data_IF_696485649649
#
_entry.id   IF_696485649649
#
_cell.length_a   1.000
_cell.length_b   1.000
_cell.length_c   1.000
_cell.angle_alpha   90.00
_cell.angle_beta   90.00
_cell.angle_gamma   90.00
#
_symmetry.space_group_name_H-M   'P 1'
#
loop_
_entity.id
_entity.type
_entity.pdbx_description
1 polymer ?
#
# COMPACT_ATOMS: atom_id res chain seq x y z
N UNK A 1 -23.87 3.79 -5.28
CA UNK A 1 -22.89 4.94 -5.61
C UNK A 1 -22.72 6.25 -6.50
N UNK A 2 -22.29 7.28 -6.13
CA UNK A 2 -22.32 8.06 -6.96
C UNK A 2 -21.25 7.98 -8.04
N UNK A 3 -20.95 8.15 -9.38
CA UNK A 3 -20.90 8.06 -10.51
C UNK A 3 -19.23 8.71 -10.06
N UNK A 4 -18.60 9.54 -9.84
CA UNK A 4 -17.49 10.06 -9.47
C UNK A 4 -16.76 9.17 -8.11
N UNK A 5 -17.43 8.79 -7.17
CA UNK A 5 -17.00 8.04 -5.91
C UNK A 5 -16.61 6.70 -7.01
N UNK A 6 -17.27 6.16 -7.99
CA UNK A 6 -17.00 4.43 -8.55
C UNK A 6 -15.85 4.83 -9.43
N UNK A 7 -15.48 6.04 -10.10
CA UNK A 7 -14.27 6.56 -11.12
C UNK A 7 -13.15 6.92 -10.24
N UNK A 8 -13.19 7.77 -8.97
CA UNK A 8 -11.93 7.78 -8.01
C UNK A 8 -11.62 6.36 -7.67
N UNK A 9 -12.60 5.47 -7.31
CA UNK A 9 -11.64 4.11 -6.56
C UNK A 9 -11.40 3.46 -7.67
N UNK A 10 -11.90 3.60 -9.30
CA UNK A 10 -11.34 2.59 -10.35
C UNK A 10 -9.88 3.04 -10.79
N UNK A 11 -9.83 4.59 -10.38
CA UNK A 11 -8.32 4.94 -10.25
C UNK A 11 -7.23 5.10 -9.27
N UNK A 12 -7.83 4.28 -8.15
CA UNK A 12 -6.99 4.46 -6.99
C UNK A 12 -6.95 5.35 -6.56
N UNK A 13 -7.37 6.76 -6.61
CA UNK A 13 -7.82 8.16 -5.99
C UNK A 13 -8.71 8.65 -4.98
N UNK A 14 -9.51 7.52 -4.33
CA UNK A 14 -10.65 7.31 -3.17
C UNK A 14 -10.14 7.81 -2.37
N UNK A 15 -10.22 8.78 -1.47
CA UNK A 15 -10.06 8.97 -0.43
C UNK A 15 -10.86 7.95 0.72
N UNK A 16 -10.31 6.84 1.22
CA UNK A 16 -11.23 6.62 2.07
C UNK A 16 -11.28 7.15 3.23
N UNK A 17 -10.22 8.19 3.73
CA UNK A 17 -10.76 9.05 4.95
C UNK A 17 -11.36 10.48 4.72
N UNK A 18 -11.95 10.64 3.61
CA UNK A 18 -13.17 11.72 3.17
C UNK A 18 -13.82 12.62 4.48
N UNK A 19 -13.83 11.68 5.61
CA UNK A 19 -14.56 12.56 7.16
C UNK A 19 -13.45 13.01 7.76
N UNK A 20 -11.86 12.92 7.36
CA UNK A 20 -11.17 13.19 8.26
C UNK A 20 -10.81 14.97 7.67
N UNK A 21 -11.28 15.13 6.56
CA UNK A 21 -10.83 16.42 6.09
C UNK A 21 -11.96 17.48 6.52
N UNK A 22 -11.68 18.52 7.45
CA UNK A 22 -12.27 19.39 8.30
C UNK A 22 -11.85 20.51 7.68
N UNK A 23 -10.60 20.83 6.65
CA UNK A 23 -10.68 22.72 5.98
C UNK A 23 -12.06 23.14 5.61
N UNK A 24 -11.76 24.20 5.81
CA UNK A 24 -13.31 24.83 5.80
C UNK A 24 -13.76 25.61 3.83
N UNK A 25 -12.46 24.79 3.14
CA UNK A 25 -12.75 24.82 2.08
C UNK A 25 -13.68 23.85 1.00
N UNK A 26 -13.53 22.95 2.02
CA UNK A 26 -14.13 21.71 1.83
C UNK A 26 -15.64 21.59 1.96
N UNK A 27 -16.29 22.34 3.01
CA UNK A 27 -17.54 22.48 3.20
C UNK A 27 -18.19 23.47 2.64
N UNK A 28 -17.39 24.73 2.06
CA UNK A 28 -17.64 25.88 1.73
C UNK A 28 -17.99 25.99 0.36
N UNK A 29 -17.90 24.53 -0.54
CA UNK A 29 -18.23 24.82 -2.04
C UNK A 29 -18.21 23.41 -2.44
N UNK A 30 -18.98 23.34 -3.05
CA UNK A 30 -18.96 21.44 -3.89
C UNK A 30 -17.45 21.38 -4.94
N UNK A 31 -17.23 22.52 -5.09
CA UNK A 31 -15.83 22.40 -5.98
C UNK A 31 -14.84 21.34 -5.73
N UNK A 32 -15.36 21.61 -4.38
CA UNK A 32 -13.84 21.04 -3.22
C UNK A 32 -14.23 19.02 -3.12
N UNK A 33 -14.03 18.07 -2.86
CA UNK A 33 -14.16 16.73 -2.95
C UNK A 33 -13.20 16.36 -2.12
N UNK A 34 -13.85 15.92 -0.27
CA UNK A 34 -12.96 15.35 0.26
C UNK A 34 -12.66 13.85 -0.12
N UNK A 35 -13.46 13.75 -1.19
CA UNK A 35 -13.17 12.47 -1.46
C UNK A 35 -11.90 11.71 -2.74
N UNK A 36 -11.23 13.22 -3.24
CA UNK A 36 -11.07 12.99 -4.06
C UNK A 36 -9.43 12.93 -3.67
N UNK A 37 -8.48 12.16 -3.74
CA UNK A 37 -7.44 12.12 -2.65
C UNK A 37 -6.70 12.97 -3.30
N UNK A 38 -6.24 13.07 -4.98
CA UNK A 38 -5.42 13.83 -5.17
C UNK A 38 -5.83 15.70 -5.21
N UNK A 39 -6.94 16.10 -5.02
CA UNK A 39 -7.19 17.34 -4.96
C UNK A 39 -7.13 17.60 -3.05
N UNK A 40 -7.45 16.51 -2.18
CA UNK A 40 -7.02 16.79 -0.98
C UNK A 40 -5.83 17.01 -0.74
N UNK A 41 -5.23 16.49 -1.38
CA UNK A 41 -3.42 16.30 -1.18
C UNK A 41 -2.96 18.19 -1.50
N UNK A 42 -3.23 18.34 -2.98
CA UNK A 42 -3.11 19.37 -3.36
C UNK A 42 -3.73 20.61 -2.83
N UNK A 43 -4.56 20.58 -2.44
CA UNK A 43 -5.05 21.74 -1.48
C UNK A 43 -4.05 21.46 -0.39
N UNK A 44 -4.41 21.01 0.34
CA UNK A 44 -3.34 20.70 1.39
C UNK A 44 -1.92 21.32 1.29
N UNK A 45 -1.11 21.08 0.52
CA UNK A 45 0.14 21.79 -0.19
C UNK A 45 -0.34 23.31 -0.41
N UNK A 46 -1.55 23.65 -1.45
CA UNK A 46 -1.49 24.65 -1.42
C UNK A 46 -1.71 25.43 -0.68
N UNK A 47 -2.24 25.33 0.95
CA UNK A 47 -2.98 26.09 1.79
C UNK A 47 -1.51 26.59 2.43
N UNK A 48 -0.25 25.82 2.50
CA UNK A 48 0.83 26.47 3.06
C UNK A 48 1.81 27.03 2.09
N UNK A 49 1.88 26.52 1.29
CA UNK A 49 2.80 27.47 0.10
C UNK A 49 1.92 29.01 -0.47
N UNK A 50 0.63 29.18 -0.80
CA UNK A 50 -0.05 30.19 -0.98
C UNK A 50 -0.59 30.74 0.23
N UNK A 51 -1.21 29.92 1.00
CA UNK A 51 -2.19 30.77 2.53
C UNK A 51 -1.04 30.96 3.53
N UNK A 52 -0.17 30.51 3.42
CA UNK A 52 1.32 30.30 4.38
C UNK A 52 0.97 29.72 5.89
N UNK A 53 -0.12 29.06 5.54
CA UNK A 53 -0.87 28.24 6.96
C UNK A 53 0.29 27.09 7.72
N UNK A 54 0.53 27.14 8.91
CA UNK A 54 1.72 26.12 9.42
C UNK A 54 1.40 24.56 8.93
N UNK A 55 2.34 23.84 8.57
CA UNK A 55 2.07 22.03 7.99
C UNK A 55 1.26 21.62 9.06
N UNK A 56 1.69 21.84 10.33
CA UNK A 56 1.08 21.26 11.19
C UNK A 56 -0.69 21.13 11.29
N UNK A 57 -0.99 22.30 10.82
CA UNK A 57 -1.85 22.46 10.92
C UNK A 57 -2.97 21.86 9.52
N UNK A 58 -2.90 22.36 8.61
CA UNK A 58 -3.00 22.32 7.18
C UNK A 58 -3.06 20.63 7.13
N UNK A 59 -1.74 19.88 7.50
CA UNK A 59 -1.77 18.38 7.55
C UNK A 59 -2.77 17.83 8.33
N UNK A 60 -3.30 18.24 9.66
CA UNK A 60 -3.99 17.75 10.74
C UNK A 60 -5.37 18.15 9.76
N UNK A 61 -5.77 19.18 9.57
CA UNK A 61 -7.02 19.40 8.91
C UNK A 61 -7.49 19.02 7.26
N UNK A 62 -6.77 18.20 6.84
CA UNK A 62 -6.54 17.57 5.52
C UNK A 62 -6.58 16.11 6.12
N UNK A 63 -6.76 15.94 7.23
CA UNK A 63 -6.50 14.19 8.02
C UNK A 63 -5.05 13.19 7.82
N UNK A 64 -3.79 14.27 7.56
CA UNK A 64 -2.98 13.44 7.21
C UNK A 64 -1.73 14.09 8.09
N UNK A 65 -0.53 13.47 8.14
CA UNK A 65 0.57 13.51 9.27
C UNK A 65 1.63 14.76 8.73
N UNK A 66 2.49 15.27 9.28
CA UNK A 66 3.64 16.38 9.07
C UNK A 66 4.45 15.45 7.88
N UNK A 67 4.34 14.34 8.04
CA UNK A 67 5.12 13.38 7.08
C UNK A 67 4.45 13.35 5.48
N UNK A 68 3.44 13.39 5.38
CA UNK A 68 2.37 13.38 4.38
C UNK A 68 2.40 14.25 3.81
N UNK A 69 2.65 15.50 3.98
CA UNK A 69 2.89 16.60 3.94
C UNK A 69 3.75 16.68 2.40
N UNK A 70 4.78 16.46 3.67
CA UNK A 70 6.67 16.66 2.60
C UNK A 70 6.42 15.92 1.36
N UNK A 71 6.11 14.33 1.78
CA UNK A 71 6.14 13.66 0.49
C UNK A 71 5.23 14.45 -0.51
N UNK A 72 3.96 14.91 -0.18
CA UNK A 72 3.28 15.15 -0.92
C UNK A 72 3.93 16.37 -1.81
N UNK A 73 4.17 17.36 -0.92
CA UNK A 73 4.67 18.62 -1.77
C UNK A 73 5.95 18.52 -2.40
N UNK A 74 6.93 17.47 -2.17
CA UNK A 74 8.13 16.60 -3.20
C UNK A 74 7.31 16.73 -4.27
N UNK A 75 6.40 15.30 -4.33
CA UNK A 75 5.64 15.16 -5.54
C UNK A 75 4.83 15.25 -6.45
N UNK A 76 4.31 16.54 -5.55
CA UNK A 76 3.78 17.81 -6.45
C UNK A 76 4.95 18.55 -7.13
N UNK A 77 5.74 19.10 -6.80
CA UNK A 77 7.31 19.73 -7.23
C UNK A 77 8.07 19.24 -8.22
N UNK A 78 7.86 17.67 -8.31
CA UNK A 78 8.76 16.55 -9.30
C UNK A 78 7.48 16.48 -10.45
N UNK A 79 6.27 16.44 -10.11
CA UNK A 79 5.94 15.92 -11.19
C UNK A 79 4.41 16.75 -11.62
N UNK A 80 3.90 17.52 -11.03
CA UNK A 80 2.80 18.07 -10.78
C UNK A 80 1.53 17.13 -10.35
N UNK A 81 0.89 17.59 -9.96
CA UNK A 81 -0.80 16.69 -9.62
C UNK A 81 -0.69 15.50 -9.81
N UNK A 82 -0.27 15.35 -11.15
CA UNK A 82 -0.18 13.73 -11.36
C UNK A 82 1.18 12.81 -10.46
N UNK A 83 1.87 13.31 -9.52
CA UNK A 83 2.64 12.75 -9.01
C UNK A 83 2.14 12.46 -7.30
N UNK A 84 0.75 13.49 -7.30
CA UNK A 84 -0.11 12.67 -6.15
C UNK A 84 -1.13 11.61 -6.04
N UNK A 85 -0.67 11.19 -7.32
CA UNK A 85 -1.89 9.75 -8.24
C UNK A 85 -0.85 8.58 -6.90
N UNK A 86 -1.51 7.80 -6.29
CA UNK A 86 -0.61 6.82 -6.08
C UNK A 86 -0.55 5.87 -6.49
N UNK A 87 0.86 5.58 -7.14
CA UNK A 87 1.58 4.59 -7.58
C UNK A 87 1.04 3.11 -7.55
N UNK A 88 1.20 2.32 -8.70
CA UNK A 88 1.14 0.93 -8.43
C UNK A 88 1.78 0.64 -7.20
N UNK A 89 1.38 -0.08 -6.36
CA UNK A 89 1.70 -0.89 -5.10
C UNK A 89 2.80 -2.17 -5.71
N UNK A 90 4.05 -1.15 -5.24
CA UNK A 90 5.50 -2.24 -5.62
C UNK A 90 4.70 -3.77 -4.96
N UNK A 91 5.88 -4.08 -5.16
CA UNK A 91 5.80 -6.01 -5.77
C UNK A 91 4.75 -6.69 -3.94
N UNK A 92 4.19 -6.84 -4.05
CA UNK A 92 3.40 -7.21 -2.85
C UNK A 92 3.68 -8.86 -2.78
N UNK A 93 4.61 -9.43 -3.26
CA UNK A 93 5.15 -10.50 -3.36
C UNK A 93 6.34 -10.83 -2.25
N UNK A 94 6.49 -11.99 -1.92
CA UNK A 94 7.49 -12.43 -0.90
C UNK A 94 9.16 -12.46 -1.51
N UNK A 95 9.69 -11.04 -1.06
CA UNK A 95 11.26 -11.23 -1.94
C UNK A 95 12.23 -12.54 -1.97
N UNK A 96 12.14 -13.23 -0.80
CA UNK A 96 13.15 -14.26 -0.39
C UNK A 96 12.03 -15.90 -0.74
N UNK A 97 11.05 -15.51 -0.01
CA UNK A 97 10.06 -17.19 -0.41
C UNK A 97 9.20 -17.12 -1.44
N UNK A 98 9.88 -16.74 -3.02
CA UNK A 98 9.48 -16.29 -4.15
C UNK A 98 8.86 -17.83 -4.56
N UNK A 99 7.88 -18.30 -5.87
CA UNK A 99 7.32 -19.19 -5.89
C UNK A 99 8.43 -20.15 -6.28
N UNK A 100 9.53 -20.28 -7.19
CA UNK A 100 10.49 -21.20 -7.32
C UNK A 100 11.34 -21.27 -6.44
N UNK A 101 11.51 -20.53 -5.46
CA UNK A 101 12.23 -21.23 -3.95
C UNK A 101 11.21 -22.15 -3.37
N UNK A 102 9.79 -21.97 -3.63
CA UNK A 102 8.72 -22.64 -2.69
C UNK A 102 8.42 -24.08 -3.60
N UNK A 103 8.73 -24.06 -4.62
CA UNK A 103 8.30 -24.68 -5.45
C UNK A 103 9.72 -26.06 -4.74
N UNK A 104 10.91 -25.51 -5.19
CA UNK A 104 11.59 -26.42 -4.49
C UNK A 104 11.78 -26.55 -3.07
N UNK A 105 11.22 -26.29 -2.20
CA UNK A 105 11.07 -26.43 -0.80
C UNK A 105 10.19 -27.70 -0.54
N UNK A 106 9.15 -27.85 -1.68
CA UNK A 106 8.07 -28.97 -1.71
C UNK A 106 8.68 -29.83 -2.60
N UNK A 107 9.09 -29.64 -3.59
CA UNK A 107 10.26 -31.32 -3.79
C UNK A 107 11.31 -31.84 -2.96
N UNK A 108 11.91 -31.11 -1.93
CA UNK A 108 12.57 -31.47 -0.82
C UNK A 108 11.47 -32.00 0.30
N UNK A 109 10.01 -31.74 0.40
CA UNK A 109 9.08 -32.06 1.20
C UNK A 109 8.75 -33.65 0.70
N UNK A 110 8.67 -33.35 -0.72
CA UNK A 110 8.24 -34.89 -1.38
C UNK A 110 9.22 -35.85 -1.32
N UNK A 111 10.61 -35.55 -1.47
CA UNK A 111 11.66 -36.51 -1.02
C UNK A 111 12.13 -37.14 0.16
N UNK A 112 12.03 -36.16 1.42
CA UNK A 112 11.69 -36.40 2.51
C UNK A 112 10.70 -35.76 3.67
N UNK A 113 9.23 -36.52 3.91
CA UNK A 113 8.62 -35.66 4.48
C UNK A 113 9.11 -35.12 6.24
N UNK A 114 9.96 -36.49 6.45
CA UNK A 114 10.99 -35.61 8.09
C UNK A 114 10.96 -34.17 8.08
N UNK A 115 11.22 -33.69 7.23
CA UNK A 115 11.89 -32.21 6.88
C UNK A 115 10.77 -31.36 7.24
N UNK A 116 11.71 -30.22 8.00
CA UNK A 116 10.51 -29.02 9.02
C UNK A 116 11.27 -28.05 8.71
N UNK A 117 10.66 -26.90 9.00
CA UNK A 117 11.55 -25.21 8.82
C UNK A 117 12.48 -25.22 9.44
N UNK A 118 13.28 -25.53 10.24
CA UNK A 118 14.93 -25.54 10.70
C UNK A 118 16.02 -26.31 9.67
N UNK A 119 15.35 -27.47 8.90
CA UNK A 119 16.44 -28.23 8.03
C UNK A 119 15.80 -27.26 6.76
N UNK A 120 14.84 -27.09 6.05
CA UNK A 120 14.29 -26.60 4.83
C UNK A 120 15.08 -25.40 5.17
N UNK A 121 15.22 -24.23 6.16
CA UNK A 121 15.47 -22.90 6.13
C UNK A 121 17.44 -23.15 5.40
N UNK A 122 17.76 -24.66 6.73
CA UNK A 122 19.49 -24.52 5.74
C UNK A 122 19.55 -24.74 4.78
N UNK A 123 18.49 -25.44 3.91
CA UNK A 123 18.43 -26.14 2.62
C UNK A 123 18.39 -24.71 1.34
N UNK A 124 17.72 -23.62 1.95
CA UNK A 124 17.28 -22.87 1.14
C UNK A 124 18.32 -21.84 1.25
N UNK A 125 19.18 -21.61 2.51
CA UNK A 125 20.52 -21.02 2.00
C UNK A 125 21.51 -21.79 1.73
N UNK A 126 22.05 -22.92 1.66
CA UNK A 126 22.83 -23.70 0.84
C UNK A 126 22.61 -23.82 -0.23
N UNK A 127 21.16 -23.68 -1.00
CA UNK A 127 21.08 -23.86 -2.69
C UNK A 127 21.07 -22.40 -3.22
N UNK A 128 20.48 -21.10 -2.57
CA UNK A 128 19.64 -20.12 -2.92
C UNK A 128 20.73 -18.90 -2.46
N UNK A 129 21.57 -19.38 -1.45
CA UNK A 129 22.72 -18.23 -1.00
C UNK A 129 22.09 -16.83 0.02
N UNK A 130 20.80 -17.67 0.47
CA UNK A 130 20.13 -16.46 1.12
C UNK A 130 19.88 -17.10 2.49
N UNK A 131 19.90 -16.49 3.77
CA UNK A 131 19.08 -16.97 5.12
C UNK A 131 17.70 -16.69 5.25
N UNK A 132 17.30 -17.42 5.31
CA UNK A 132 15.76 -17.59 6.29
C UNK A 132 15.59 -17.98 7.39
N UNK A 133 14.40 -17.35 8.17
CA UNK A 133 13.90 -17.60 9.10
C UNK A 133 13.23 -18.97 9.20
N UNK A 134 13.24 -20.09 9.88
CA UNK A 134 12.27 -21.13 10.09
C UNK A 134 10.58 -21.04 9.72
N UNK A 135 10.31 -19.95 10.65
CA UNK A 135 8.70 -19.40 10.77
C UNK A 135 8.27 -19.39 9.55
N UNK A 136 9.18 -18.02 9.05
CA UNK A 136 8.91 -17.59 7.08
C UNK A 136 8.80 -18.84 6.58
N UNK A 137 9.42 -19.69 6.70
CA UNK A 137 8.95 -20.90 5.79
C UNK A 137 8.02 -21.85 5.77
N UNK A 138 8.29 -21.64 7.45
CA UNK A 138 6.80 -22.74 7.76
C UNK A 138 5.17 -21.51 7.48
N UNK A 139 5.36 -20.62 7.77
CA UNK A 139 3.71 -19.76 7.27
C UNK A 139 4.00 -19.32 6.17
N UNK A 140 5.15 -19.69 4.89
CA UNK A 140 4.90 -19.89 3.53
C UNK A 140 4.30 -21.34 2.96
N UNK A 141 4.83 -22.39 3.58
CA UNK A 141 4.43 -23.58 3.57
C UNK A 141 2.33 -23.61 4.02
N UNK A 142 2.41 -22.42 5.06
CA UNK A 142 1.43 -22.82 5.74
C UNK A 142 0.17 -21.76 4.24
N UNK A 143 1.04 -20.92 3.74
CA UNK A 143 -0.40 -19.90 2.87
C UNK A 143 -0.02 -20.59 1.43
N UNK A 144 0.57 -21.99 1.28
CA UNK A 144 0.54 -22.60 0.61
C UNK A 144 -0.44 -23.65 0.31
N UNK A 145 -0.57 -23.80 1.27
CA UNK A 145 -1.82 -25.11 1.40
C UNK A 145 -3.25 -24.35 1.89
N UNK A 146 -3.33 -23.22 2.13
CA UNK A 146 -4.54 -22.55 2.64
C UNK A 146 -4.68 -22.16 0.73
N UNK A 147 -6.11 -22.44 0.38
CA UNK A 147 -6.31 -22.11 -0.89
C UNK A 147 -6.44 -20.80 -0.81
N UNK A 148 -5.97 -20.61 -2.55
CA UNK A 148 -5.67 -18.64 -2.93
C UNK A 148 -7.58 -18.68 -3.07
N UNK A 149 -8.20 -18.43 -2.81
CA UNK A 149 -9.78 -17.62 -2.84
C UNK A 149 -9.58 -16.44 -3.73
N UNK A 150 -9.38 -16.35 -4.68
CA UNK A 150 -9.23 -14.85 -5.77
C UNK A 150 -10.27 -14.13 -5.52
N UNK A 151 -11.48 -14.73 -4.60
CA UNK A 151 -13.10 -14.45 -5.06
C UNK A 151 -13.26 -13.74 -3.85
N UNK A 152 -12.30 -13.50 -2.67
CA UNK A 152 -12.68 -12.68 -1.64
C UNK A 152 -12.34 -11.10 -2.11
N UNK A 153 -11.29 -10.50 -2.64
CA UNK A 153 -11.38 -9.60 -2.68
C UNK A 153 -12.11 -8.55 -3.98
N UNK A 154 -13.63 -8.99 -4.32
CA UNK A 154 -14.94 -8.36 -4.86
C UNK A 154 -16.05 -8.43 -4.06
N UNK A 155 -16.13 -8.17 -2.60
CA UNK A 155 -17.55 -7.95 -1.57
C UNK A 155 -17.47 -6.90 -0.70
N UNK A 156 -17.56 -5.75 -1.43
CA UNK A 156 -18.70 -5.03 0.00
C UNK A 156 -18.64 -4.06 -1.01
#
# INVERSE_FOLDING_TARGET
MDGKAAVLTAAGVFNQRASAVVDPLFSSSAFFDPRDLVQVKYEMVRRVLVDRVPVTVAAAAFGFSRASFYTAAAALDAAGPAGLVPGKPGPKGPRKLTEPVMDRVEQWRAADRSLKGRALAKLIAAEFGFPVHPRSVERALTRRREPHDPEAATGR
#
